data_IF_601270946546
#
_entry.id   IF_601270946546
#
_cell.length_a   1.000
_cell.length_b   1.000
_cell.length_c   1.000
_cell.angle_alpha   90.00
_cell.angle_beta   90.00
_cell.angle_gamma   90.00
#
_symmetry.space_group_name_H-M   'P 1'
#
loop_
_entity.id
_entity.type
_entity.pdbx_description
1 polymer ?
#
# COMPACT_ATOMS: atom_id res chain seq x y z
N UNK A 1 31.55 11.51 9.53
CA UNK A 1 30.71 10.93 8.83
C UNK A 1 29.94 9.49 9.62
N UNK A 2 31.23 8.49 9.72
CA UNK A 2 30.43 7.05 10.24
C UNK A 2 29.82 7.40 11.56
N UNK A 3 30.00 8.35 12.63
CA UNK A 3 29.55 8.46 14.07
C UNK A 3 28.11 9.24 13.58
N UNK A 4 27.71 10.07 12.82
CA UNK A 4 26.35 10.47 12.68
C UNK A 4 25.28 9.32 11.94
N UNK A 5 25.88 8.59 10.97
CA UNK A 5 25.24 7.56 10.76
C UNK A 5 24.53 6.32 11.76
N UNK A 6 25.44 5.62 12.42
CA UNK A 6 25.66 4.95 13.56
C UNK A 6 24.77 5.52 14.72
N UNK A 7 24.74 7.11 15.19
CA UNK A 7 24.16 7.53 15.95
C UNK A 7 22.39 7.67 15.51
N UNK A 8 21.89 8.13 14.15
CA UNK A 8 21.15 8.09 13.13
C UNK A 8 20.02 6.53 13.69
N UNK A 9 21.04 5.83 13.20
CA UNK A 9 20.00 4.33 12.79
C UNK A 9 19.87 3.63 14.18
N UNK A 10 21.13 3.74 15.46
CA UNK A 10 20.87 3.30 16.39
C UNK A 10 19.24 4.14 17.24
N UNK A 11 19.38 5.16 17.05
CA UNK A 11 18.37 6.27 17.43
C UNK A 11 16.34 5.07 16.74
N UNK A 12 16.77 5.22 15.53
CA UNK A 12 15.97 5.00 14.83
C UNK A 12 15.35 3.25 15.42
N UNK A 13 16.12 2.75 15.64
CA UNK A 13 15.63 1.28 15.92
C UNK A 13 15.54 1.36 17.51
N UNK A 14 15.66 1.81 18.21
CA UNK A 14 15.24 1.92 19.31
C UNK A 14 14.07 2.92 19.62
N UNK A 15 13.90 3.82 18.74
CA UNK A 15 12.54 4.45 18.81
C UNK A 15 11.51 3.66 18.32
N UNK A 16 11.69 3.15 17.26
CA UNK A 16 10.74 2.15 16.56
C UNK A 16 10.59 1.17 17.27
N UNK A 17 11.62 0.39 18.26
CA UNK A 17 10.79 -0.63 19.32
C UNK A 17 10.34 -0.14 20.22
N UNK A 18 10.35 1.34 20.88
CA UNK A 18 9.91 1.82 21.84
C UNK A 18 7.91 2.23 21.19
N UNK A 19 7.94 2.20 20.21
CA UNK A 19 6.48 2.05 19.76
C UNK A 19 5.64 1.13 20.10
N UNK A 20 6.11 -0.09 20.73
CA UNK A 20 4.88 -1.15 21.42
C UNK A 20 4.95 -0.78 22.78
N UNK A 21 5.36 0.41 23.23
CA UNK A 21 4.95 0.63 24.72
C UNK A 21 4.13 1.69 24.38
N UNK A 22 3.72 2.11 23.33
CA UNK A 22 2.49 3.12 23.23
C UNK A 22 1.62 2.39 22.19
N UNK A 23 1.70 0.83 21.94
CA UNK A 23 0.31 0.69 21.04
C UNK A 23 -1.17 -0.11 21.91
N UNK A 24 -1.24 0.80 23.25
CA UNK A 24 -2.15 0.38 23.86
C UNK A 24 -3.40 1.18 23.68
N UNK A 25 -4.11 1.48 22.27
CA UNK A 25 -5.11 2.51 22.12
C UNK A 25 -6.26 2.79 23.21
N UNK A 26 -6.45 1.95 24.17
CA UNK A 26 -7.34 1.86 25.16
C UNK A 26 -7.11 2.90 26.16
N UNK A 27 -5.95 3.89 26.21
CA UNK A 27 -5.54 5.06 27.04
C UNK A 27 -5.39 6.34 26.41
N UNK A 28 -5.47 6.99 26.26
CA UNK A 28 -6.21 8.30 26.03
C UNK A 28 -4.66 9.05 25.57
N UNK A 29 -3.54 9.07 26.15
CA UNK A 29 -2.35 9.74 25.98
C UNK A 29 -0.92 8.62 25.01
N UNK A 30 -1.60 7.19 24.75
CA UNK A 30 -0.78 6.59 24.06
C UNK A 30 -0.77 6.86 22.69
N UNK A 31 -1.65 7.27 21.99
CA UNK A 31 -1.57 7.98 20.36
C UNK A 31 -0.55 8.51 20.25
N UNK A 32 -0.99 9.76 21.35
CA UNK A 32 -0.14 10.87 21.11
C UNK A 32 1.42 10.41 21.36
N UNK A 33 1.84 9.92 22.27
CA UNK A 33 3.22 9.23 22.85
C UNK A 33 3.55 8.23 21.66
N UNK A 34 2.80 7.40 20.98
CA UNK A 34 2.91 6.49 19.96
C UNK A 34 3.41 7.17 18.50
N UNK A 35 2.85 8.26 18.05
CA UNK A 35 2.76 9.33 17.11
C UNK A 35 3.92 10.48 17.30
N UNK A 36 4.20 10.72 18.58
CA UNK A 36 5.68 11.39 18.48
C UNK A 36 7.15 10.44 18.62
N UNK A 37 6.67 9.34 19.46
CA UNK A 37 7.58 8.11 18.82
C UNK A 37 7.65 8.08 17.57
N UNK A 38 6.96 7.86 16.77
CA UNK A 38 6.82 7.52 15.27
C UNK A 38 7.62 8.65 14.41
N UNK A 39 7.19 9.83 14.79
CA UNK A 39 7.78 10.29 14.12
C UNK A 39 9.41 11.18 14.12
N UNK A 40 9.68 10.94 15.39
CA UNK A 40 10.92 11.04 16.37
C UNK A 40 11.93 9.83 15.21
N UNK A 41 11.45 8.58 14.97
CA UNK A 41 11.96 7.35 14.70
C UNK A 41 11.94 7.70 13.15
N UNK A 42 11.01 8.51 12.86
CA UNK A 42 10.88 8.57 10.67
C UNK A 42 12.20 9.85 10.82
N UNK A 43 12.29 10.92 11.70
CA UNK A 43 13.54 11.92 11.66
C UNK A 43 15.10 11.28 11.65
N UNK A 44 14.98 10.09 12.99
CA UNK A 44 16.00 9.32 12.95
C UNK A 44 16.99 8.73 11.50
N UNK A 45 15.55 8.26 11.01
CA UNK A 45 15.26 7.47 9.42
C UNK A 45 15.86 7.98 8.68
N UNK A 46 15.39 9.40 8.50
CA UNK A 46 15.74 10.51 6.95
C UNK A 46 17.23 10.43 7.28
N UNK A 47 18.01 11.14 8.63
CA UNK A 47 18.94 11.26 8.93
C UNK A 47 19.72 9.71 8.59
N UNK A 48 19.43 8.55 8.89
CA UNK A 48 20.47 7.55 8.65
C UNK A 48 20.28 7.14 6.99
N UNK A 49 19.06 7.14 6.25
CA UNK A 49 19.22 7.54 5.07
C UNK A 49 20.29 8.42 4.59
N UNK A 50 20.00 9.36 4.52
CA UNK A 50 20.97 10.70 4.23
C UNK A 50 22.56 9.82 4.29
N UNK A 51 22.96 9.55 5.62
CA UNK A 51 24.47 9.40 5.65
C UNK A 51 24.92 7.80 5.67
N UNK A 52 23.75 6.89 4.63
CA UNK A 52 24.50 5.55 4.38
C UNK A 52 25.13 6.01 3.23
N UNK A 53 25.10 7.17 2.63
CA UNK A 53 25.56 7.37 1.06
C UNK A 53 27.21 7.21 1.65
N UNK A 54 27.86 7.52 2.45
CA UNK A 54 28.69 7.68 3.11
C UNK A 54 29.50 5.89 3.08
N UNK A 55 28.19 5.24 3.51
CA UNK A 55 28.62 3.71 3.83
C UNK A 55 29.25 2.86 3.04
N UNK A 56 30.71 2.71 2.32
CA UNK A 56 31.13 1.56 1.51
C UNK A 56 31.20 0.40 1.86
N UNK A 57 31.83 0.20 2.95
CA UNK A 57 32.21 -1.09 3.59
C UNK A 57 31.27 -1.25 4.45
N UNK A 58 30.89 -2.80 4.15
CA UNK A 58 29.85 -3.83 4.52
C UNK A 58 28.25 -3.05 4.19
N UNK A 59 28.26 -2.22 3.63
CA UNK A 59 27.30 -1.61 3.32
C UNK A 59 25.74 -2.57 2.78
N UNK A 60 26.18 -3.95 2.74
CA UNK A 60 25.34 -4.71 1.82
C UNK A 60 24.87 -5.47 3.40
N UNK A 61 25.74 -5.63 3.83
CA UNK A 61 25.24 -6.46 5.62
C UNK A 61 24.74 -5.42 5.88
N UNK A 62 24.83 -4.21 6.98
CA UNK A 62 24.21 -2.95 7.42
C UNK A 62 23.16 -2.55 6.24
N UNK A 63 22.79 -2.72 4.85
CA UNK A 63 21.66 -2.68 4.75
C UNK A 63 20.39 -3.57 5.03
N UNK A 64 20.92 -4.68 5.13
CA UNK A 64 20.26 -6.32 5.28
C UNK A 64 19.89 -6.06 6.93
N UNK A 65 20.69 -6.24 7.63
CA UNK A 65 20.53 -6.14 9.02
C UNK A 65 19.81 -5.23 9.45
N UNK A 66 19.74 -4.06 9.25
CA UNK A 66 19.10 -2.84 9.66
C UNK A 66 17.34 -3.27 8.69
N UNK A 67 17.16 -3.56 7.58
CA UNK A 67 16.04 -3.82 7.25
C UNK A 67 15.30 -4.92 8.00
N UNK A 68 15.97 -5.83 8.08
CA UNK A 68 15.36 -7.17 9.03
C UNK A 68 15.13 -6.58 10.34
N UNK A 69 16.09 -5.84 10.71
CA UNK A 69 16.14 -5.52 12.33
C UNK A 69 14.63 -4.71 12.65
N UNK A 70 14.12 -3.83 11.81
CA UNK A 70 13.29 -3.07 11.61
C UNK A 70 11.84 -4.03 11.76
N UNK A 71 11.98 -4.85 10.79
CA UNK A 71 10.43 -5.64 10.56
C UNK A 71 10.60 -6.76 11.64
N UNK A 72 11.42 -7.32 12.31
CA UNK A 72 11.42 -8.32 13.86
C UNK A 72 10.76 -7.49 14.84
N UNK A 73 11.62 -6.09 14.96
CA UNK A 73 11.10 -4.82 15.87
C UNK A 73 9.58 -4.47 15.84
N UNK A 74 9.34 -4.65 14.49
CA UNK A 74 7.78 -4.49 14.46
C UNK A 74 6.35 -5.59 14.57
N UNK A 75 7.44 -7.16 14.72
CA UNK A 75 6.39 -8.00 14.19
C UNK A 75 5.57 -8.15 15.48
N UNK A 76 6.35 -7.54 17.29
CA UNK A 76 5.34 -7.42 18.21
C UNK A 76 4.31 -7.08 18.24
N UNK A 77 3.62 -5.66 17.25
CA UNK A 77 3.01 -4.54 17.67
C UNK A 77 1.97 -5.41 17.80
N UNK A 78 1.13 -4.10 18.38
CA UNK A 78 -0.35 -4.72 17.92
C UNK A 78 -0.63 -5.02 16.52
N UNK A 79 -1.61 -5.93 15.65
CA UNK A 79 -1.77 -5.58 14.42
C UNK A 79 -2.78 -4.80 13.83
N UNK A 80 -3.37 -4.76 12.71
CA UNK A 80 -4.55 -3.63 12.75
C UNK A 80 -5.74 -4.22 12.64
N UNK A 81 -6.96 -3.66 12.83
CA UNK A 81 -8.11 -4.60 12.91
C UNK A 81 -8.70 -5.50 11.46
N UNK A 82 -7.99 -4.70 10.43
CA UNK A 82 -8.31 -5.36 9.12
C UNK A 82 -7.77 -6.61 9.17
N UNK A 83 -6.93 -7.43 9.78
CA UNK A 83 -6.52 -8.42 9.77
C UNK A 83 -7.68 -9.69 10.09
N UNK A 84 -8.08 -8.81 11.23
CA UNK A 84 -9.86 -10.04 11.23
C UNK A 84 -10.81 -10.12 10.62
N UNK A 85 -11.10 -8.92 9.81
CA UNK A 85 -11.73 -9.05 8.52
C UNK A 85 -11.26 -9.68 7.43
N UNK A 86 -9.90 -9.48 7.23
CA UNK A 86 -9.32 -10.37 6.18
C UNK A 86 -9.75 -12.10 6.20
N UNK A 87 -9.78 -12.60 7.56
CA UNK A 87 -9.72 -13.83 8.13
C UNK A 87 -11.30 -14.27 8.23
N UNK A 88 -12.62 -13.38 8.80
CA UNK A 88 -13.88 -14.09 8.54
C UNK A 88 -14.37 -13.92 6.97
N UNK A 89 -13.82 -12.76 6.02
CA UNK A 89 -14.23 -12.90 4.72
C UNK A 89 -13.75 -14.33 4.31
N UNK A 90 -12.71 -14.40 4.59
CA UNK A 90 -11.84 -15.91 4.09
C UNK A 90 -12.96 -17.34 4.74
N UNK A 91 -13.50 -16.75 6.02
CA UNK A 91 -14.41 -17.86 6.45
C UNK A 91 -15.59 -18.14 5.72
N UNK A 92 -15.90 -16.98 5.43
CA UNK A 92 -17.24 -16.63 4.58
C UNK A 92 -17.18 -17.34 3.29
N UNK A 93 -16.02 -17.25 2.50
CA UNK A 93 -16.06 -17.80 1.37
C UNK A 93 -15.01 -19.04 1.03
N UNK A 94 -14.63 -19.87 2.25
CA UNK A 94 -14.45 -21.36 2.67
C UNK A 94 -15.60 -21.69 3.34
N UNK A 95 -16.60 -21.21 3.52
CA UNK A 95 -18.26 -21.83 3.69
C UNK A 95 -19.11 -22.12 2.80
N UNK A 96 -18.67 -21.68 1.82
CA UNK A 96 -19.34 -21.36 0.25
C UNK A 96 -20.05 -20.35 0.03
N UNK A 97 -19.96 -19.43 0.98
CA UNK A 97 -20.96 -18.15 0.35
C UNK A 97 -19.98 -17.32 -0.54
N UNK A 98 -20.72 -16.16 -0.48
CA UNK A 98 -20.24 -14.68 -1.30
C UNK A 98 -19.82 -13.92 -0.24
N UNK A 99 -18.38 -13.24 -0.23
CA UNK A 99 -18.57 -11.93 1.14
C UNK A 99 -19.36 -10.96 0.52
N UNK A 100 -19.19 -10.69 -0.50
CA UNK A 100 -20.44 -9.24 -0.74
C UNK A 100 -21.67 -9.49 -1.07
N UNK A 101 -22.05 -10.10 -0.29
CA UNK A 101 -23.51 -10.23 -0.25
C UNK A 101 -24.11 -10.98 1.21
N UNK A 102 -22.83 -11.53 2.09
CA UNK A 102 -22.98 -12.11 3.57
C UNK A 102 -22.14 -11.09 4.71
N UNK A 103 -22.74 -10.80 5.48
CA UNK A 103 -21.91 -10.23 6.57
C UNK A 103 -21.01 -11.19 7.44
N UNK A 104 -20.24 -10.90 8.20
CA UNK A 104 -19.90 -11.89 8.92
C UNK A 104 -20.87 -12.06 10.12
N UNK A 105 -21.82 -11.35 10.71
CA UNK A 105 -23.04 -11.54 11.67
C UNK A 105 -23.65 -12.05 10.81
N UNK A 106 -23.61 -13.06 10.00
CA UNK A 106 -24.60 -13.59 9.03
C UNK A 106 -25.00 -14.68 10.02
N UNK A 107 -26.68 -15.54 10.56
CA UNK A 107 -26.89 -16.54 11.40
C UNK A 107 -26.68 -17.47 10.45
N UNK A 108 -26.15 -17.86 9.34
CA UNK A 108 -25.59 -19.19 8.82
C UNK A 108 -24.32 -19.05 8.74
N UNK A 109 -23.37 -17.97 9.81
CA UNK A 109 -21.64 -18.77 9.94
C UNK A 109 -21.90 -18.53 11.38
N UNK A 110 -22.73 -18.77 11.89
CA UNK A 110 -22.82 -18.53 13.96
C UNK A 110 -22.03 -19.77 14.03
N UNK A 111 -20.99 -19.70 15.26
CA UNK A 111 -20.00 -20.14 15.38
C UNK A 111 -18.26 -20.63 14.55
N UNK A 112 -18.60 -19.84 13.78
CA UNK A 112 -17.59 -20.19 12.41
C UNK A 112 -16.20 -19.29 12.00
N UNK A 113 -16.41 -18.09 12.84
CA UNK A 113 -15.57 -17.38 13.17
C UNK A 113 -15.19 -16.72 14.31
N UNK A 114 -14.09 -16.87 14.19
CA UNK A 114 -13.17 -17.52 15.72
C UNK A 114 -13.20 -15.59 16.64
N UNK A 115 -13.09 -15.19 15.97
CA UNK A 115 -13.18 -13.87 17.03
C UNK A 115 -13.80 -12.20 16.48
N UNK A 116 -15.25 -12.74 16.40
CA UNK A 116 -16.12 -12.26 15.89
C UNK A 116 -16.80 -11.00 16.16
N UNK A 117 -16.21 -10.50 17.44
CA UNK A 117 -16.10 -9.24 18.16
C UNK A 117 -14.95 -8.52 18.04
N UNK A 118 -13.72 -8.53 17.08
CA UNK A 118 -12.95 -8.36 16.57
C UNK A 118 -12.73 -7.80 15.25
N UNK A 119 -13.71 -8.48 14.95
CA UNK A 119 -14.08 -8.26 13.30
C UNK A 119 -14.51 -6.58 12.87
N UNK A 120 -14.17 -5.78 11.90
CA UNK A 120 -14.32 -4.34 11.86
C UNK A 120 -15.22 -4.73 10.90
N UNK A 121 -16.86 -3.68 11.53
CA UNK A 121 -18.47 -3.84 10.64
C UNK A 121 -18.60 -4.99 9.91
N UNK A 122 -18.61 -5.84 11.49
CA UNK A 122 -19.10 -7.39 11.16
C UNK A 122 -20.64 -7.33 10.26
N UNK A 123 -21.46 -6.35 10.45
CA UNK A 123 -22.62 -6.35 10.10
C UNK A 123 -22.76 -5.65 8.95
N UNK A 124 -21.63 -5.78 7.91
CA UNK A 124 -21.57 -5.36 6.48
C UNK A 124 -21.05 -6.54 5.53
N UNK A 125 -21.68 -6.53 4.54
CA UNK A 125 -20.53 -7.60 3.37
C UNK A 125 -19.09 -6.65 3.19
N UNK A 126 -18.09 -7.69 2.73
CA UNK A 126 -17.07 -7.38 2.13
C UNK A 126 -17.06 -6.11 0.65
N UNK A 127 -15.97 -5.00 1.06
CA UNK A 127 -15.51 -4.01 0.37
C UNK A 127 -14.31 -4.21 -0.28
N UNK A 128 -13.50 -5.53 -0.38
CA UNK A 128 -12.39 -5.53 -0.88
C UNK A 128 -11.95 -6.19 -2.56
N UNK A 129 -11.03 -5.51 -3.38
CA UNK A 129 -11.13 -5.73 -4.23
C UNK A 129 -10.88 -7.44 -4.86
N UNK A 130 -11.08 -8.06 -5.85
CA UNK A 130 -11.38 -9.73 -5.93
C UNK A 130 -9.98 -10.23 -5.75
N UNK A 131 -8.95 -9.28 -6.37
CA UNK A 131 -7.25 -10.36 -5.54
C UNK A 131 -7.33 -10.60 -4.15
N UNK A 132 -8.00 -9.51 -3.62
CA UNK A 132 -7.86 -9.38 -1.87
C UNK A 132 -8.41 -10.20 -1.15
N UNK A 133 -9.62 -10.51 -1.84
CA UNK A 133 -10.70 -11.57 -1.80
C UNK A 133 -9.91 -13.22 -1.22
N UNK A 134 -9.57 -13.15 -2.77
CA UNK A 134 -8.76 -14.74 -2.69
C UNK A 134 -8.15 -14.95 -1.90
N UNK A 135 -6.63 -13.93 -1.73
CA UNK A 135 -5.84 -13.98 -0.95
C UNK A 135 -6.19 -14.55 0.27
N UNK A 136 -7.41 -13.71 0.86
CA UNK A 136 -8.41 -14.00 2.21
C UNK A 136 -8.80 -15.73 2.00
N UNK A 137 -9.11 -15.81 1.19
CA UNK A 137 -9.77 -17.57 1.10
C UNK A 137 -8.65 -18.68 1.36
N UNK A 138 -7.75 -17.81 0.78
CA UNK A 138 -6.51 -18.47 0.69
C UNK A 138 -5.68 -18.95 2.16
N UNK A 139 -5.76 -17.65 2.99
CA UNK A 139 -4.69 -17.86 3.91
C UNK A 139 -6.02 -18.65 4.87
N UNK A 140 -5.48 -19.35 6.00
CA UNK A 140 -6.38 -19.97 7.07
C UNK A 140 -6.61 -19.01 8.19
N UNK A 141 -8.03 -18.86 8.60
CA UNK A 141 -8.00 -18.22 10.29
C UNK A 141 -7.47 -18.66 10.94
N UNK A 142 -6.40 -18.06 12.05
CA UNK A 142 -5.96 -18.63 13.45
C UNK A 142 -5.94 -17.12 14.38
N UNK A 143 -5.99 -18.09 15.55
CA UNK A 143 -6.36 -17.16 17.27
C UNK A 143 -5.08 -15.34 16.91
N UNK A 144 -3.96 -15.86 15.52
CA UNK A 144 -3.06 -14.50 15.68
C UNK A 144 -2.94 -14.41 14.58
N UNK A 145 -2.58 -12.88 14.69
CA UNK A 145 -2.08 -12.19 13.05
C UNK A 145 -0.71 -12.90 12.95
N UNK A 146 0.16 -13.38 13.19
CA UNK A 146 1.63 -13.51 12.82
C UNK A 146 1.48 -14.23 11.25
N UNK A 147 0.75 -15.29 11.27
CA UNK A 147 0.59 -16.08 9.81
C UNK A 147 0.49 -14.95 8.54
N UNK A 148 -0.54 -13.63 8.76
CA UNK A 148 -0.98 -12.46 7.88
C UNK A 148 0.75 -11.62 7.69
N UNK A 149 0.76 -11.39 9.11
CA UNK A 149 2.21 -10.68 9.12
C UNK A 149 3.56 -11.13 8.18
N UNK A 150 3.90 -12.59 8.32
CA UNK A 150 4.52 -13.18 7.86
C UNK A 150 4.14 -12.94 6.38
N UNK A 151 3.57 -13.52 5.99
CA UNK A 151 2.86 -13.62 3.96
C UNK A 151 3.16 -12.16 3.66
N UNK A 152 2.82 -11.07 4.35
CA UNK A 152 3.21 -9.70 4.01
C UNK A 152 4.16 -9.29 4.02
N UNK A 153 4.83 -9.82 5.31
CA UNK A 153 6.66 -9.08 4.93
C UNK A 153 6.95 -9.65 3.94
N UNK A 154 6.94 -10.91 4.26
CA UNK A 154 8.04 -11.72 2.67
C UNK A 154 7.84 -11.06 1.88
N UNK A 155 6.24 -10.49 1.21
CA UNK A 155 5.83 -9.48 0.20
C UNK A 155 6.31 -8.21 -0.06
N UNK A 156 6.63 -7.55 1.07
CA UNK A 156 7.68 -6.70 1.64
C UNK A 156 9.14 -6.78 1.52
N UNK A 157 9.54 -8.00 2.04
CA UNK A 157 11.06 -8.28 1.79
C UNK A 157 11.48 -8.44 0.31
N UNK A 158 10.32 -9.26 -1.00
CA UNK A 158 10.28 -9.50 -1.60
C UNK A 158 10.73 -8.09 -2.55
N UNK A 159 9.95 -7.05 -2.49
CA UNK A 159 9.65 -5.78 -2.98
C UNK A 159 10.91 -5.34 -2.85
N UNK A 160 11.77 -5.02 -1.54
CA UNK A 160 13.38 -4.70 -0.88
C UNK A 160 13.75 -5.19 -1.87
N UNK A 161 14.10 -6.54 -2.70
CA UNK A 161 15.12 -7.41 -3.17
C UNK A 161 15.05 -6.97 -4.38
N UNK A 162 13.65 -7.08 -4.77
CA UNK A 162 13.43 -6.04 -6.18
C UNK A 162 13.66 -5.26 -6.62
N UNK A 163 13.25 -4.05 -5.96
CA UNK A 163 14.13 -2.61 -6.23
C UNK A 163 15.41 -2.89 -6.20
N UNK A 164 16.33 -3.47 -5.19
CA UNK A 164 17.91 -3.27 -5.54
C UNK A 164 18.00 -3.82 -6.50
N UNK A 165 17.17 -4.71 -7.67
CA UNK A 165 18.15 -4.79 -9.21
C UNK A 165 17.65 -3.30 -9.64
N UNK A 166 17.13 -2.38 -9.65
CA UNK A 166 16.27 -1.46 -10.22
C UNK A 166 17.74 -0.47 -9.69
N UNK A 167 18.05 -0.55 -8.78
CA UNK A 167 18.40 1.09 -7.73
C UNK A 167 19.82 0.34 -7.05
N UNK A 168 20.98 1.29 -6.71
CA UNK A 168 21.32 1.22 -5.86
C UNK A 168 21.28 1.04 -4.24
N UNK A 169 22.06 0.68 -3.66
CA UNK A 169 21.54 0.11 -1.82
C UNK A 169 21.32 1.75 -1.19
N UNK A 170 22.29 3.13 -1.42
CA UNK A 170 22.03 3.97 -1.10
C UNK A 170 20.73 4.96 -1.28
N UNK A 171 20.40 4.63 -2.26
CA UNK A 171 18.97 4.53 -2.81
C UNK A 171 18.07 4.17 -2.32
N UNK A 172 18.21 2.75 -2.33
CA UNK A 172 17.10 1.66 -2.31
C UNK A 172 16.86 1.99 -0.36
N UNK A 173 17.81 2.25 0.01
CA UNK A 173 17.61 2.53 1.87
C UNK A 173 16.42 3.30 1.92
N UNK A 174 16.36 4.57 1.20
CA UNK A 174 15.02 5.59 1.40
C UNK A 174 13.92 4.64 1.74
N UNK A 175 12.94 3.49 0.60
CA UNK A 175 12.40 2.47 0.59
C UNK A 175 12.70 1.72 2.10
N UNK A 176 13.44 0.78 1.93
CA UNK A 176 13.51 -0.07 3.07
C UNK A 176 13.63 0.22 4.62
N UNK A 177 14.55 1.26 4.69
CA UNK A 177 14.54 1.50 6.27
C UNK A 177 13.25 2.16 6.52
N UNK A 178 12.18 2.55 5.87
CA UNK A 178 11.24 3.70 5.76
C UNK A 178 10.57 3.17 7.07
N UNK A 179 10.14 3.55 8.18
CA UNK A 179 9.59 3.29 9.60
C UNK A 179 8.22 2.91 8.83
N UNK A 180 7.37 3.41 8.32
CA UNK A 180 6.28 3.77 7.64
C UNK A 180 5.41 1.82 7.04
N UNK A 181 6.93 1.44 6.62
CA UNK A 181 6.68 0.20 5.62
C UNK A 181 6.92 -0.34 5.91
N UNK A 182 7.88 -0.25 7.08
CA UNK A 182 8.07 -1.56 8.33
C UNK A 182 6.85 -1.65 9.10
N UNK A 183 6.20 -0.51 10.01
CA UNK A 183 5.07 -0.86 10.43
C UNK A 183 3.52 -1.18 10.19
N UNK A 184 3.80 -0.40 8.85
CA UNK A 184 2.26 -1.23 7.76
C UNK A 184 1.84 -2.47 7.30
N UNK A 185 3.47 -3.29 7.47
CA UNK A 185 3.67 -4.90 7.14
C UNK A 185 3.88 -5.52 7.96
N UNK A 186 4.91 -5.56 8.41
CA UNK A 186 5.25 -6.76 9.72
C UNK A 186 4.42 -6.02 10.95
N UNK A 187 4.23 -4.99 11.59
CA UNK A 187 3.55 -4.08 12.41
C UNK A 187 2.21 -4.58 12.47
N UNK A 188 1.57 -3.61 11.61
CA UNK A 188 -0.10 -3.75 11.37
C UNK A 188 -0.80 -4.80 10.13
N UNK A 189 0.13 -5.58 9.80
CA UNK A 189 -0.02 -6.49 8.92
C UNK A 189 -1.35 -6.00 7.87
N UNK A 190 -0.89 -4.87 7.01
CA UNK A 190 -1.98 -4.35 5.30
C UNK A 190 -1.31 -5.05 4.37
N UNK A 191 -1.50 -5.99 3.50
CA UNK A 191 -1.97 -7.03 2.58
C UNK A 191 -1.27 -5.61 1.11
N UNK A 192 -1.35 -4.91 1.54
CA UNK A 192 -0.94 -3.26 0.77
C UNK A 192 0.58 -3.94 0.13
N UNK A 193 1.52 -4.52 1.12
CA UNK A 193 2.95 -4.99 0.69
C UNK A 193 3.22 -5.83 -0.66
N UNK A 194 1.69 -6.79 -0.91
CA UNK A 194 1.45 -7.27 -2.37
C UNK A 194 1.40 -6.58 -3.11
N UNK A 195 0.83 -5.35 -3.15
CA UNK A 195 0.44 -3.94 -3.86
C UNK A 195 1.60 -3.72 -4.41
N UNK A 196 2.28 -3.31 -3.61
CA UNK A 196 3.64 -2.72 -3.48
C UNK A 196 4.55 -4.03 -4.21
N UNK A 197 4.95 -4.56 -4.30
CA UNK A 197 5.72 -5.62 -5.10
C UNK A 197 5.41 -5.78 -6.20
N UNK A 198 3.71 -5.76 -6.43
CA UNK A 198 3.32 -5.84 -8.10
C UNK A 198 3.67 -4.12 -8.91
N UNK A 199 4.03 -3.34 -8.08
CA UNK A 199 4.31 -1.82 -8.16
C UNK A 199 5.92 -2.01 -8.33
N UNK A 200 6.54 -2.42 -7.97
CA UNK A 200 7.78 -2.69 -7.85
C UNK A 200 7.88 -3.79 -9.00
N UNK A 201 7.26 -4.90 -8.91
CA UNK A 201 7.32 -5.66 -10.65
C UNK A 201 7.53 -4.70 -11.78
N UNK A 202 6.03 -3.76 -11.79
CA UNK A 202 5.74 -3.36 -12.46
C UNK A 202 6.90 -2.14 -13.25
N UNK A 203 7.65 -1.26 -12.44
CA UNK A 203 8.67 -0.42 -12.92
C UNK A 203 10.00 -1.79 -12.84
N UNK A 204 9.94 -2.81 -12.79
CA UNK A 204 11.22 -3.36 -13.38
C UNK A 204 10.92 -3.76 -14.60
N UNK A 205 9.73 -4.20 -14.54
CA UNK A 205 9.45 -5.23 -16.38
C UNK A 205 9.79 -3.85 -17.32
N UNK A 206 9.17 -2.78 -16.60
CA UNK A 206 8.91 -1.50 -17.47
C UNK A 206 10.52 -0.74 -17.64
N UNK A 207 11.53 -1.06 -17.06
CA UNK A 207 12.64 -0.67 -17.22
C UNK A 207 13.69 -1.83 -17.81
N UNK A 208 13.41 -3.01 -17.87
CA UNK A 208 13.93 -4.62 -18.63
C UNK A 208 13.63 -4.15 -20.16
N UNK A 209 12.50 -3.67 -20.29
CA UNK A 209 11.59 -3.37 -21.56
C UNK A 209 12.53 -1.98 -22.62
N UNK A 210 12.84 -0.89 -21.34
CA UNK A 210 13.21 -0.14 -22.54
C UNK A 210 14.32 0.00 -22.45
N UNK A 211 15.19 -0.96 -21.70
CA UNK A 211 16.86 -1.02 -22.02
C UNK A 211 16.35 -2.18 -23.15
N UNK A 212 15.67 -2.84 -23.50
CA UNK A 212 15.60 -4.64 -24.02
C UNK A 212 13.65 -4.65 -24.74
N UNK A 213 13.72 -4.11 -25.57
CA UNK A 213 11.82 -4.04 -26.14
C UNK A 213 11.67 -5.90 -26.90
N UNK A 214 11.38 -6.41 -25.85
CA UNK A 214 10.77 -8.21 -25.85
C UNK A 214 9.40 -7.79 -25.10
N UNK A 215 8.72 -8.81 -25.80
CA UNK A 215 7.06 -9.66 -25.15
C UNK A 215 6.90 -9.64 -24.02
N UNK A 216 7.95 -10.66 -23.42
CA UNK A 216 8.13 -11.30 -22.08
C UNK A 216 8.35 -9.82 -21.15
N UNK A 217 8.92 -9.00 -21.69
CA UNK A 217 8.96 -7.94 -20.47
C UNK A 217 7.62 -7.15 -20.44
N UNK A 218 7.23 -7.12 -21.52
CA UNK A 218 5.66 -5.86 -21.65
C UNK A 218 4.61 -6.67 -21.54
N UNK A 219 4.82 -7.90 -21.81
CA UNK A 219 3.84 -8.83 -20.92
C UNK A 219 4.21 -8.70 -19.15
N UNK A 220 5.34 -9.01 -18.84
CA UNK A 220 5.39 -9.02 -17.47
C UNK A 220 5.02 -7.83 -16.32
N UNK A 221 5.20 -6.69 -17.43
CA UNK A 221 4.47 -4.83 -16.85
C UNK A 221 3.07 -5.03 -16.84
N UNK A 222 2.25 -5.63 -17.87
CA UNK A 222 1.04 -5.98 -17.87
C UNK A 222 0.09 -6.48 -17.34
N UNK A 223 0.78 -7.78 -16.20
CA UNK A 223 0.37 -8.41 -15.50
C UNK A 223 0.90 -8.18 -13.92
N UNK A 224 2.10 -7.03 -13.77
CA UNK A 224 2.26 -6.59 -12.91
C UNK A 224 1.54 -5.69 -12.26
N UNK A 225 0.89 -4.54 -13.44
CA UNK A 225 -0.24 -3.62 -13.23
C UNK A 225 -1.50 -4.43 -13.20
N UNK A 226 -1.70 -5.58 -13.72
CA UNK A 226 -3.22 -6.37 -13.45
C UNK A 226 -3.35 -6.34 -12.33
N UNK A 227 -2.27 -7.48 -11.42
CA UNK A 227 -1.88 -7.66 -9.93
C UNK A 227 -2.24 -6.38 -9.00
N UNK A 228 -1.79 -5.19 -9.56
CA UNK A 228 -1.90 -4.07 -8.47
C UNK A 228 -3.30 -3.47 -8.60
N UNK A 229 -4.08 -3.57 -9.75
CA UNK A 229 -5.22 -2.84 -9.90
C UNK A 229 -6.21 -4.23 -9.47
N UNK A 230 -6.18 -5.23 -9.38
CA UNK A 230 -6.73 -6.83 -8.76
C UNK A 230 -7.03 -6.03 -7.11
N UNK A 231 -5.59 -5.47 -6.50
CA UNK A 231 -5.50 -5.48 -5.22
C UNK A 231 -5.94 -3.99 -4.76
N UNK A 232 -6.04 -3.42 -5.19
CA UNK A 232 -6.64 -1.62 -5.32
C UNK A 232 -6.94 -1.08 -6.69
N UNK A 233 -8.11 -1.09 -6.92
CA UNK A 233 -8.47 -0.53 -8.43
C UNK A 233 -8.15 0.74 -8.90
N UNK A 234 -7.75 1.65 -7.47
CA UNK A 234 -7.71 3.01 -8.11
C UNK A 234 -5.97 2.82 -8.70
N UNK A 235 -4.84 1.56 -8.53
CA UNK A 235 -3.93 1.63 -9.11
C UNK A 235 -4.22 1.90 -11.20
N UNK A 236 -5.10 1.68 -11.32
CA UNK A 236 -5.42 1.71 -12.88
C UNK A 236 -4.87 2.77 -13.76
N UNK A 237 -4.88 3.91 -12.15
CA UNK A 237 -4.11 5.66 -12.56
C UNK A 237 -2.25 5.56 -13.69
N UNK A 238 -2.15 3.85 -12.90
CA UNK A 238 -0.75 3.90 -13.92
C UNK A 238 -0.76 2.83 -15.27
N UNK A 239 -2.02 3.23 -16.09
CA UNK A 239 -2.26 2.62 -17.01
C UNK A 239 -1.67 2.93 -18.17
N UNK A 240 -2.27 4.87 -18.25
CA UNK A 240 -1.94 5.89 -19.40
C UNK A 240 -0.07 6.08 -19.50
N UNK A 241 0.38 5.89 -18.39
CA UNK A 241 1.74 6.11 -18.16
C UNK A 241 2.82 4.85 -18.36
N UNK A 242 1.95 3.45 -18.37
CA UNK A 242 2.73 2.31 -18.67
C UNK A 242 1.77 2.24 -20.10
N UNK A 243 0.89 2.55 -20.82
CA UNK A 243 0.68 2.45 -22.24
C UNK A 243 2.02 3.17 -22.93
N UNK A 244 2.34 4.51 -22.66
CA UNK A 244 3.11 4.65 -23.27
C UNK A 244 4.89 4.65 -23.28
N UNK A 245 4.81 3.70 -22.16
CA UNK A 245 6.08 3.10 -22.03
C UNK A 245 6.16 2.13 -22.52
N UNK A 246 5.44 1.15 -23.40
CA UNK A 246 4.94 0.14 -23.58
C UNK A 246 5.33 0.00 -25.13
N UNK A 247 4.90 1.42 -25.88
CA UNK A 247 4.88 1.63 -26.93
C UNK A 247 4.26 1.30 -28.28
N UNK A 248 4.68 0.17 -29.16
CA UNK A 248 4.18 -0.47 -30.21
C UNK A 248 3.52 -1.54 -29.62
N UNK A 249 3.95 -1.93 -27.85
CA UNK A 249 3.52 -3.35 -27.68
C UNK A 249 2.64 -3.16 -26.24
N UNK A 250 1.70 -2.02 -26.33
CA UNK A 250 0.81 -1.56 -25.46
C UNK A 250 -0.13 -2.26 -25.27
N UNK A 251 -1.10 -3.43 -26.39
CA UNK A 251 -1.70 -4.55 -26.43
C UNK A 251 -1.59 -5.43 -25.58
N UNK A 252 -0.33 -5.67 -24.95
CA UNK A 252 0.16 -6.30 -23.74
C UNK A 252 -0.97 -5.87 -22.30
N UNK A 253 -0.98 -4.73 -22.55
CA UNK A 253 -2.13 -4.32 -21.16
C UNK A 253 -3.42 -4.57 -21.02
N UNK A 254 -4.01 -5.36 -22.54
CA UNK A 254 -5.19 -6.26 -22.46
C UNK A 254 -4.87 -6.80 -20.54
N UNK A 255 -4.08 -7.68 -21.03
CA UNK A 255 -4.28 -8.60 -19.51
C UNK A 255 -4.22 -7.48 -18.27
N UNK A 256 -3.46 -6.40 -18.09
CA UNK A 256 -3.67 -5.26 -16.57
C UNK A 256 -5.54 -5.57 -16.78
N UNK A 257 -6.15 -5.41 -17.64
CA UNK A 257 -7.93 -4.96 -17.46
C UNK A 257 -8.31 -6.65 -17.20
N UNK A 258 -7.93 -7.59 -18.25
CA UNK A 258 -8.24 -8.97 -18.21
C UNK A 258 -8.38 -9.75 -16.77
N UNK A 259 -7.07 -9.47 -15.72
CA UNK A 259 -6.89 -9.89 -14.85
C UNK A 259 -7.79 -9.75 -13.87
N UNK A 260 -8.07 -8.62 -13.33
CA UNK A 260 -9.18 -8.13 -12.74
C UNK A 260 -10.36 -8.46 -13.06
N UNK A 261 -10.73 -8.35 -13.93
CA UNK A 261 -12.19 -8.86 -14.66
C UNK A 261 -11.84 -10.17 -14.58
N UNK A 262 -11.38 -11.20 -15.07
CA UNK A 262 -11.29 -12.33 -14.72
C UNK A 262 -11.72 -13.11 -13.03
N UNK A 263 -10.95 -12.55 -12.41
CA UNK A 263 -10.31 -12.44 -10.56
C UNK A 263 -12.23 -12.30 -10.68
N UNK A 264 -12.53 -11.09 -10.28
CA UNK A 264 -14.06 -10.42 -10.17
C UNK A 264 -14.83 -11.51 -10.93
N UNK A 265 -14.72 -12.07 -11.97
CA UNK A 265 -15.90 -13.45 -12.59
C UNK A 265 -15.81 -14.17 -11.65
N UNK A 266 -14.65 -14.91 -11.02
CA UNK A 266 -14.28 -15.61 -10.35
C UNK A 266 -14.81 -16.25 -8.92
N UNK A 267 -14.75 -14.58 -8.40
CA UNK A 267 -15.30 -14.65 -7.14
C UNK A 267 -16.99 -13.96 -7.13
N UNK A 268 -17.80 -14.21 -8.30
CA UNK A 268 -19.02 -13.14 -8.32
C UNK A 268 -18.90 -11.51 -7.74
N UNK A 269 -18.17 -10.90 -7.84
CA UNK A 269 -17.83 -9.48 -7.33
C UNK A 269 -18.87 -8.74 -8.29
N UNK A 270 -19.65 -7.61 -7.55
CA UNK A 270 -20.68 -7.41 -8.13
C UNK A 270 -19.96 -5.79 -8.52
N UNK A 271 -19.46 -5.95 -10.16
CA UNK A 271 -18.39 -4.53 -10.97
C UNK A 271 -19.80 -3.41 -10.86
N UNK A 272 -20.98 -3.32 -11.20
CA UNK A 272 -21.67 -2.31 -10.95
C UNK A 272 -22.05 -1.75 -9.64
N UNK A 273 -21.48 -1.95 -8.65
CA UNK A 273 -22.21 -1.34 -7.32
C UNK A 273 -20.80 -0.71 -6.26
N UNK A 274 -19.35 -2.00 -6.72
CA UNK A 274 -17.89 -1.92 -6.29
C UNK A 274 -16.93 -1.77 -7.24
N UNK A 275 -17.21 -1.01 -8.36
CA UNK A 275 -16.13 -0.97 -9.22
C UNK A 275 -14.92 0.17 -8.85
N UNK A 276 -14.91 0.67 -7.97
CA UNK A 276 -13.96 1.83 -6.87
C UNK A 276 -14.02 1.26 -5.20
N UNK A 277 -14.72 0.28 -4.79
CA UNK A 277 -14.23 -0.53 -3.55
C UNK A 277 -14.62 0.01 -2.53
N UNK A 278 -13.38 0.17 -1.35
CA UNK A 278 -14.23 0.92 0.08
C UNK A 278 -14.02 2.50 -0.28
N UNK A 279 -13.68 2.91 -1.58
CA UNK A 279 -13.36 4.58 -1.53
C UNK A 279 -15.32 4.73 -1.78
N UNK A 280 -16.08 4.05 -1.85
CA UNK A 280 -17.77 4.34 -2.05
C UNK A 280 -18.41 4.39 -0.38
N UNK A 281 -17.51 3.80 0.56
CA UNK A 281 -18.47 3.96 1.59
C UNK A 281 -17.90 4.52 2.90
N UNK A 282 -18.52 5.89 2.40
CA UNK A 282 -18.66 7.32 4.02
C UNK A 282 -17.59 7.03 5.06
N UNK A 283 -16.20 6.86 4.61
CA UNK A 283 -15.03 7.52 5.49
C UNK A 283 -14.42 8.78 4.57
N UNK A 284 -14.53 9.56 5.37
CA UNK A 284 -13.76 11.15 4.96
C UNK A 284 -12.97 11.62 5.16
N UNK A 285 -11.72 11.21 5.33
CA UNK A 285 -10.35 11.46 5.96
C UNK A 285 -9.26 12.27 5.68
N UNK A 286 -9.49 12.61 4.28
CA UNK A 286 -8.48 13.63 3.40
C UNK A 286 -9.79 14.38 2.33
N UNK A 287 -10.54 15.27 3.26
CA UNK A 287 -11.69 16.07 2.70
C UNK A 287 -11.58 17.41 2.41
N UNK A 288 -10.11 17.74 2.57
CA UNK A 288 -10.10 19.52 2.70
C UNK A 288 -10.16 20.40 1.48
N UNK A 289 -10.24 19.30 0.13
CA UNK A 289 -9.92 19.51 -1.15
C UNK A 289 -11.40 19.72 -1.59
N UNK A 290 -12.35 18.34 -1.16
CA UNK A 290 -13.44 18.14 -1.71
C UNK A 290 -14.46 19.23 -1.30
N UNK A 291 -14.18 19.11 0.28
CA UNK A 291 -14.69 20.48 1.14
C UNK A 291 -14.96 21.27 0.45
N UNK A 292 -13.39 22.14 0.00
CA UNK A 292 -13.56 23.27 -0.81
C UNK A 292 -13.91 23.23 -2.22
N UNK A 293 -14.14 22.00 -2.69
CA UNK A 293 -14.40 22.40 -4.24
C UNK A 293 -15.86 22.20 -4.06
N UNK A 294 -16.52 20.97 -3.18
CA UNK A 294 -18.05 20.80 -2.93
C UNK A 294 -19.03 22.26 -2.58
N UNK A 295 -18.49 23.18 -1.87
CA UNK A 295 -18.58 24.51 -0.95
C UNK A 295 -18.87 25.65 -2.43
N UNK A 296 -17.52 25.42 -3.26
CA UNK A 296 -17.51 26.51 -4.26
C UNK A 296 -17.76 26.83 -5.55
N UNK A 297 -17.35 25.03 -5.65
CA UNK A 297 -17.63 25.39 -7.69
C UNK A 297 -18.70 24.51 -8.08
N UNK A 298 -18.31 23.00 -7.34
CA UNK A 298 -19.41 22.13 -7.80
C UNK A 298 -20.24 21.59 -6.63
N UNK A 299 -21.10 21.45 -6.11
CA UNK A 299 -22.25 21.11 -5.07
C UNK A 299 -22.62 19.64 -4.91
N UNK A 300 -22.17 19.10 -4.05
CA UNK A 300 -23.00 17.52 -4.02
C UNK A 300 -23.53 17.13 -3.34
N UNK A 301 -25.21 17.81 -3.44
CA UNK A 301 -26.46 17.64 -2.68
C UNK A 301 -26.43 16.32 -2.34
N UNK A 302 -26.05 15.26 -3.39
CA UNK A 302 -26.35 14.34 -3.00
C UNK A 302 -25.27 12.89 -2.64
N UNK A 303 -24.48 13.63 -2.05
CA UNK A 303 -22.82 12.94 -2.11
C UNK A 303 -22.72 11.83 -3.06
N UNK A 304 -22.85 12.11 -4.12
CA UNK A 304 -22.09 10.78 -4.98
C UNK A 304 -20.76 11.00 -5.14
N UNK A 305 -20.32 10.07 -4.48
CA UNK A 305 -18.65 9.73 -3.65
C UNK A 305 -18.21 9.08 -5.50
N UNK A 306 -19.39 8.17 -5.94
CA UNK A 306 -18.71 8.30 -7.52
C UNK A 306 -17.56 8.85 -8.18
N UNK A 307 -18.34 10.26 -7.86
CA UNK A 307 -17.91 11.13 -8.45
C UNK A 307 -16.48 11.58 -8.13
N UNK A 308 -16.21 11.61 -7.21
CA UNK A 308 -14.43 11.42 -6.75
C UNK A 308 -13.54 10.52 -7.54
N UNK A 309 -14.01 9.41 -7.89
CA UNK A 309 -13.25 8.29 -8.74
C UNK A 309 -12.66 8.94 -9.97
N UNK A 310 -14.47 9.43 -11.08
CA UNK A 310 -13.94 9.83 -12.27
C UNK A 310 -13.03 10.89 -12.23
N UNK A 311 -13.17 11.96 -11.53
CA UNK A 311 -12.40 13.04 -11.15
C UNK A 311 -10.70 12.85 -11.08
N UNK A 312 -10.25 11.70 -9.92
CA UNK A 312 -9.25 11.49 -9.94
C UNK A 312 -8.91 10.56 -11.08
N UNK A 313 -9.39 9.46 -11.89
CA UNK A 313 -8.89 8.99 -13.07
C UNK A 313 -8.96 10.46 -14.23
N UNK A 314 -9.85 11.16 -14.70
CA UNK A 314 -9.58 12.09 -15.66
C UNK A 314 -8.18 12.85 -15.45
N UNK A 315 -7.90 13.07 -13.86
CA UNK A 315 -6.66 14.05 -13.68
C UNK A 315 -5.36 13.01 -13.58
N UNK A 316 -5.42 12.07 -13.43
CA UNK A 316 -4.31 11.23 -13.56
C UNK A 316 -4.50 10.93 -14.92
N UNK A 317 -5.45 10.75 -15.60
CA UNK A 317 -5.29 10.50 -17.26
C UNK A 317 -4.50 11.85 -18.07
N UNK A 318 -4.94 12.99 -17.84
CA UNK A 318 -4.49 13.80 -18.24
C UNK A 318 -2.82 14.21 -17.57
N UNK A 319 -2.14 13.70 -16.24
CA UNK A 319 -0.94 13.45 -16.12
C UNK A 319 -0.31 13.10 -16.91
N UNK A 320 -0.83 11.82 -17.04
CA UNK A 320 -0.29 10.28 -17.98
C UNK A 320 -0.45 11.27 -19.31
N UNK A 321 -1.11 11.84 -19.96
CA UNK A 321 -1.08 12.28 -21.46
C UNK A 321 0.10 13.85 -21.20
N UNK A 322 0.29 14.17 -20.56
CA UNK A 322 1.30 15.66 -20.41
C UNK A 322 2.22 15.19 -20.33
N UNK A 323 2.75 14.08 -19.49
CA UNK A 323 4.16 13.59 -19.05
C UNK A 323 4.35 11.96 -20.08
N UNK A 324 3.24 12.26 -21.13
CA UNK A 324 3.60 10.68 -22.41
C UNK A 324 5.18 10.55 -22.81
N UNK A 325 6.04 11.36 -22.86
CA UNK A 325 7.35 11.59 -23.53
C UNK A 325 8.12 11.23 -21.86
N UNK A 326 7.63 11.07 -21.29
CA UNK A 326 8.49 11.17 -19.62
C UNK A 326 7.54 10.38 -19.17
N UNK A 327 7.30 8.80 -19.42
CA UNK A 327 6.29 8.15 -18.82
C UNK A 327 6.66 7.70 -17.21
N UNK A 328 8.03 8.20 -16.78
CA UNK A 328 8.37 7.53 -15.85
C UNK A 328 7.88 8.84 -14.69
N UNK A 329 7.68 10.16 -15.15
CA UNK A 329 6.98 11.08 -14.39
C UNK A 329 5.68 11.35 -15.02
N UNK A 330 5.48 10.52 -15.16
CA UNK A 330 3.56 10.35 -15.63
C UNK A 330 3.27 9.90 -14.49
N UNK A 331 3.92 8.03 -14.08
CA UNK A 331 4.06 7.36 -12.70
C UNK A 331 3.72 7.70 -11.57
N UNK A 332 4.68 9.18 -10.99
CA UNK A 332 4.85 9.38 -9.88
C UNK A 332 3.56 10.32 -9.70
N UNK A 333 3.46 11.59 -10.71
CA UNK A 333 2.31 12.15 -10.18
C UNK A 333 1.14 11.62 -10.63
N UNK A 334 0.65 10.55 -11.47
CA UNK A 334 -0.18 9.60 -11.31
C UNK A 334 -0.87 9.14 -10.27
N UNK A 335 0.04 8.45 -9.75
CA UNK A 335 -0.11 7.84 -8.17
C UNK A 335 -0.37 8.85 -7.53
N UNK A 336 0.76 10.01 -7.29
CA UNK A 336 0.99 10.97 -6.52
C UNK A 336 -0.73 11.70 -6.46
N UNK A 337 -0.72 12.24 -7.58
CA UNK A 337 -2.60 13.25 -7.31
C UNK A 337 -3.23 12.03 -6.91
N UNK A 338 -3.60 10.72 -7.54
CA UNK A 338 -4.43 9.72 -6.66
C UNK A 338 -4.54 9.64 -5.17
N UNK A 339 -3.31 10.13 -4.59
CA UNK A 339 -3.33 9.82 -3.18
C UNK A 339 -3.57 11.19 -2.35
N UNK A 340 -3.28 12.01 -3.49
CA UNK A 340 -3.76 13.61 -2.54
C UNK A 340 -5.09 13.68 -2.68
N UNK A 341 -5.45 13.67 -4.05
CA UNK A 341 -7.13 13.52 -4.16
C UNK A 341 -8.42 12.41 -3.64
N UNK A 342 -7.48 11.52 -3.45
CA UNK A 342 -8.25 10.11 -2.57
C UNK A 342 -8.93 11.01 -1.19
N UNK A 343 -10.43 10.85 -1.46
CA UNK A 343 -11.14 10.87 -0.03
C UNK A 343 -11.10 10.31 1.19
N UNK A 344 -10.03 9.34 0.74
CA UNK A 344 -9.69 8.29 1.97
C UNK A 344 -8.50 8.10 1.80
N UNK A 345 -7.18 8.97 2.99
CA UNK A 345 -6.25 8.65 3.11
C UNK A 345 -5.86 7.97 4.36
N UNK A 346 -5.65 6.81 4.18
CA UNK A 346 -4.86 6.19 5.57
C UNK A 346 -3.57 5.83 5.54
N UNK A 347 -3.10 5.73 6.37
CA UNK A 347 -1.43 6.15 6.46
C UNK A 347 -0.93 5.57 5.88
N UNK A 348 -1.33 3.75 5.75
CA UNK A 348 -0.85 3.08 4.88
C UNK A 348 -0.63 3.02 3.05
N UNK A 349 -2.03 4.53 2.98
CA UNK A 349 -2.11 4.38 1.46
C UNK A 349 -0.89 5.36 1.10
N UNK A 350 0.28 5.75 1.92
CA UNK A 350 1.36 6.44 1.55
C UNK A 350 2.69 5.83 0.65
N UNK A 351 2.46 4.37 1.62
CA UNK A 351 3.50 3.29 1.13
C UNK A 351 3.63 3.26 -0.20
N UNK A 352 1.93 3.02 -1.04
CA UNK A 352 2.15 3.35 -2.74
C UNK A 352 2.91 3.79 -3.33
N UNK A 353 3.08 4.84 -2.89
CA UNK A 353 3.99 5.53 -4.18
C UNK A 353 6.16 5.80 -3.59
N UNK A 354 5.99 5.40 -2.31
CA UNK A 354 7.05 5.28 -1.99
C UNK A 354 8.62 4.35 -2.92
N UNK A 355 8.05 3.19 -3.63
CA UNK A 355 9.00 2.18 -4.25
C UNK A 355 9.07 3.59 -5.18
N UNK A 356 7.82 4.22 -6.31
CA UNK A 356 8.31 4.98 -7.51
C UNK A 356 8.94 6.08 -7.22
N UNK A 357 8.99 6.56 -5.73
CA UNK A 357 9.76 8.22 -4.96
C UNK A 357 10.85 7.59 -4.77
N UNK A 358 11.05 6.76 -4.47
CA UNK A 358 12.52 6.24 -4.11
C UNK A 358 13.47 6.00 -5.32
N UNK A 359 12.66 5.39 -6.30
CA UNK A 359 13.04 5.08 -7.92
C UNK A 359 13.35 6.46 -8.74
N UNK A 360 12.43 7.45 -8.40
CA UNK A 360 13.03 8.40 -8.70
C UNK A 360 13.72 9.77 -8.04
N UNK A 361 13.93 9.45 -6.91
CA UNK A 361 14.72 9.93 -6.04
C UNK A 361 13.99 11.32 -5.63
N UNK A 362 12.44 11.21 -5.19
CA UNK A 362 11.67 12.22 -4.99
C UNK A 362 11.36 12.29 -3.38
N UNK A 363 12.06 12.33 -2.07
CA UNK A 363 12.55 12.11 -1.04
C UNK A 363 11.30 12.85 -0.32
N UNK A 364 10.34 13.87 -0.67
CA UNK A 364 9.67 14.69 0.15
C UNK A 364 8.34 13.78 0.22
N UNK A 365 8.26 12.67 -0.59
CA UNK A 365 6.97 11.60 -0.12
C UNK A 365 8.10 10.58 0.93
N UNK A 366 8.81 10.44 1.17
CA UNK A 366 9.41 9.76 2.54
C UNK A 366 9.29 10.71 3.66
N UNK A 367 8.99 11.78 3.92
CA UNK A 367 9.29 12.75 4.46
C UNK A 367 7.61 12.77 5.15
N UNK A 368 6.54 12.49 3.58
CA UNK A 368 5.34 12.34 4.50
C UNK A 368 4.89 11.14 4.74
N UNK A 369 5.77 10.11 4.60
CA UNK A 369 5.35 8.91 5.36
C UNK A 369 6.55 8.55 6.52
N UNK A 370 6.85 9.83 7.33
CA UNK A 370 7.14 10.40 8.33
C UNK A 370 6.24 11.42 9.02
N UNK A 371 5.69 12.46 8.35
CA UNK A 371 4.60 13.24 8.93
C UNK A 371 3.05 12.46 9.12
N UNK A 372 2.95 11.59 8.06
CA UNK A 372 1.40 10.73 7.98
C UNK A 372 1.33 9.84 8.95
N UNK A 373 2.28 9.26 10.04
CA UNK A 373 1.79 9.46 11.39
C UNK A 373 1.14 10.00 11.84
N UNK A 374 0.97 11.14 12.00
CA UNK A 374 -0.03 11.90 12.73
C UNK A 374 -1.55 11.89 12.48
N UNK A 375 -1.63 11.06 11.27
CA UNK A 375 -2.87 10.38 11.23
C UNK A 375 -3.74 9.67 12.18
N UNK A 376 -3.00 8.66 12.66
CA UNK A 376 -3.15 7.81 14.54
C UNK A 376 -3.75 8.97 15.72
N UNK A 377 -3.46 10.24 15.12
CA UNK A 377 -4.31 11.46 16.27
C UNK A 377 -6.36 11.22 15.93
N UNK A 378 -6.15 11.03 15.31
CA UNK A 378 -7.58 11.39 14.74
C UNK A 378 -8.35 9.59 14.60
#
# INVERSE_FOLDING_TARGET
MKLRFWIAIVAQLVLFASLNLFDDWTLEWMPVYFVACAILCGLAYLFAATEFVAINKNAASIFWLATIALRLLALPLAPGNEVWRFQADGVIQRAGFNPYQVAPTDPRLAGKILELARVPRNDQPAAFAPAAEVLFRAIPATNSALLYKVIFGAADLLAVALLLRLLDKQTAVWFAWNPLVAYSFFGAAHFDSILLLAIVALIFFLERFDQKARWKFALGAAVALGLATAFRPVCIVLLIPSFFALRRYFIALAAAIALPVLLGCAIRFPFAQNLFGEFGHVSRLNDLFWWLIEDTILPNWHQQYYRYDVILLIVSALIGLLFMRNWRRGMLWSLGASLILAPILNAWYVTWILPVATWRRAFAWHFLGVTIFAYYLF
#
